data_IF_829322040208
#
_entry.id   IF_829322040208
#
_cell.length_a   1.000
_cell.length_b   1.000
_cell.length_c   1.000
_cell.angle_alpha   90.00
_cell.angle_beta   90.00
_cell.angle_gamma   90.00
#
_symmetry.space_group_name_H-M   'P 1'
#
loop_
_entity.id
_entity.type
_entity.pdbx_description
1 polymer ?
#
# COMPACT_ATOMS: atom_id res chain seq x y z
N UNK A 1 -14.63 -13.74 -13.13
CA UNK A 1 -16.30 -14.11 -13.46
C UNK A 1 -17.43 -13.17 -12.83
N UNK A 2 -16.87 -13.26 -11.40
CA UNK A 2 -18.01 -12.15 -10.56
C UNK A 2 -17.47 -10.84 -10.95
N UNK A 3 -17.04 -10.28 -11.91
CA UNK A 3 -17.21 -8.51 -11.89
C UNK A 3 -16.36 -8.46 -10.59
N UNK A 4 -15.48 -8.60 -9.66
CA UNK A 4 -15.07 -8.39 -8.56
C UNK A 4 -13.69 -7.43 -9.43
N UNK A 5 -13.40 -6.12 -8.70
CA UNK A 5 -12.09 -5.37 -9.04
C UNK A 5 -11.52 -5.83 -7.75
N UNK A 6 -10.06 -5.72 -8.16
CA UNK A 6 -8.96 -6.62 -7.53
C UNK A 6 -8.07 -5.14 -7.72
N UNK A 7 -7.59 -4.81 -6.08
CA UNK A 7 -6.77 -3.52 -6.19
C UNK A 7 -5.56 -4.02 -6.52
N UNK A 8 -4.66 -3.07 -7.43
CA UNK A 8 -3.67 -2.84 -7.79
C UNK A 8 -2.01 -3.34 -7.37
N UNK A 9 -1.91 -3.63 -5.43
CA UNK A 9 -1.25 -4.21 -5.04
C UNK A 9 -1.40 -5.80 -4.66
N UNK A 10 -3.07 -6.38 -4.41
CA UNK A 10 -2.75 -7.49 -4.83
C UNK A 10 -2.27 -8.02 -6.06
N UNK A 11 -2.79 -7.64 -7.35
CA UNK A 11 -2.32 -7.60 -8.83
C UNK A 11 -1.07 -7.72 -8.73
N UNK A 12 -0.10 -6.54 -8.52
CA UNK A 12 1.60 -6.64 -8.39
C UNK A 12 1.83 -7.98 -7.33
N UNK A 13 1.12 -8.75 -6.57
CA UNK A 13 1.84 -9.37 -5.33
C UNK A 13 1.37 -11.18 -6.17
N UNK A 14 0.35 -11.13 -7.22
CA UNK A 14 0.02 -12.01 -8.27
C UNK A 14 1.15 -12.03 -9.06
N UNK A 15 1.57 -10.86 -9.72
CA UNK A 15 2.03 -11.11 -11.04
C UNK A 15 3.63 -11.04 -10.48
N UNK A 16 3.88 -10.83 -8.82
CA UNK A 16 5.41 -11.47 -8.78
C UNK A 16 5.66 -12.91 -9.14
N UNK A 17 4.48 -13.61 -9.22
CA UNK A 17 4.80 -14.92 -9.65
C UNK A 17 5.38 -15.02 -11.08
N UNK A 18 5.32 -13.90 -12.29
CA UNK A 18 6.22 -13.82 -12.91
C UNK A 18 7.45 -13.55 -13.38
N UNK A 19 7.85 -12.99 -12.02
CA UNK A 19 9.27 -12.77 -11.52
C UNK A 19 10.20 -13.96 -11.93
N UNK A 20 10.83 -14.28 -12.83
CA UNK A 20 11.75 -15.05 -13.42
C UNK A 20 13.44 -15.12 -12.93
N UNK A 21 13.71 -15.48 -11.51
CA UNK A 21 15.25 -15.64 -11.11
C UNK A 21 15.11 -16.37 -9.85
N UNK A 22 16.25 -16.91 -10.53
CA UNK A 22 17.16 -18.09 -9.11
C UNK A 22 17.13 -17.22 -7.73
N UNK A 23 17.60 -16.22 -7.84
CA UNK A 23 18.07 -15.65 -6.83
C UNK A 23 16.98 -14.16 -5.87
N UNK A 24 15.58 -14.71 -5.12
CA UNK A 24 14.23 -14.12 -4.88
C UNK A 24 14.90 -13.13 -3.56
N UNK A 25 15.63 -14.32 -3.16
CA UNK A 25 15.92 -13.62 -1.61
C UNK A 25 16.61 -12.18 -1.73
N UNK A 26 17.02 -12.09 -2.73
CA UNK A 26 18.12 -10.61 -2.92
C UNK A 26 17.38 -9.66 -3.94
N UNK A 27 16.41 -9.98 -4.24
CA UNK A 27 15.32 -8.67 -5.07
C UNK A 27 14.18 -8.51 -3.80
N UNK A 28 14.32 -7.20 -4.23
CA UNK A 28 12.82 -6.51 -3.74
C UNK A 28 12.11 -5.80 -4.62
N UNK A 29 10.63 -6.28 -4.21
CA UNK A 29 9.79 -5.83 -4.58
C UNK A 29 9.40 -4.39 -3.99
N UNK A 30 8.53 -3.67 -4.38
CA UNK A 30 8.10 -2.16 -4.15
C UNK A 30 6.81 -2.37 -3.82
N UNK A 31 5.99 -2.12 -2.99
CA UNK A 31 4.59 -1.53 -2.42
C UNK A 31 4.44 -0.13 -2.26
N UNK A 32 3.57 0.76 -2.59
CA UNK A 32 3.27 1.70 -2.19
C UNK A 32 2.73 1.68 -0.46
N UNK A 33 2.92 3.01 0.27
CA UNK A 33 2.56 2.79 1.62
C UNK A 33 0.93 2.73 1.60
N UNK A 34 0.45 2.48 0.59
CA UNK A 34 -1.33 2.45 0.79
C UNK A 34 -1.70 1.35 0.95
N UNK A 35 -0.21 0.08 0.43
CA UNK A 35 -0.99 -1.21 -0.20
C UNK A 35 -1.21 -2.20 1.88
N UNK A 36 -2.18 -3.38 1.17
CA UNK A 36 -2.32 -3.94 2.22
C UNK A 36 -1.46 -4.74 2.23
N UNK A 37 -1.11 -5.36 3.86
CA UNK A 37 -0.07 -6.29 4.55
C UNK A 37 -0.04 -7.71 3.58
N UNK A 38 -1.46 -7.75 3.24
CA UNK A 38 -1.25 -9.40 2.78
C UNK A 38 -0.57 -9.05 1.34
N UNK A 39 -0.47 -8.15 0.70
CA UNK A 39 0.11 -8.00 -0.75
C UNK A 39 1.77 -8.53 0.12
N UNK A 40 1.85 -7.21 0.97
CA UNK A 40 3.45 -7.49 1.47
C UNK A 40 4.01 -8.54 1.77
N UNK A 41 2.99 -9.68 2.34
CA UNK A 41 2.89 -10.93 3.40
C UNK A 41 3.34 -11.94 2.06
N UNK A 42 2.44 -12.09 1.20
CA UNK A 42 2.50 -12.94 -0.32
C UNK A 42 3.71 -12.98 -0.94
N UNK A 43 4.27 -11.36 -1.44
CA UNK A 43 5.29 -11.33 -2.11
C UNK A 43 6.59 -11.61 -1.20
N UNK A 44 6.37 -11.81 0.23
CA UNK A 44 7.25 -12.35 0.91
C UNK A 44 7.28 -14.38 0.92
N UNK A 45 6.39 -14.76 1.24
CA UNK A 45 5.96 -16.04 0.72
C UNK A 45 6.64 -16.07 -0.59
N UNK A 46 6.73 -15.76 -1.34
CA UNK A 46 7.48 -15.79 -2.89
C UNK A 46 9.10 -15.92 -3.12
N UNK A 47 9.53 -15.45 -1.53
CA UNK A 47 10.86 -15.52 -1.32
C UNK A 47 11.79 -14.30 -1.68
N UNK A 48 10.71 -13.08 -2.04
CA UNK A 48 10.84 -11.95 -2.32
C UNK A 48 11.15 -11.00 -1.05
N UNK A 49 12.16 -9.83 -0.97
CA UNK A 49 12.27 -8.75 -0.01
C UNK A 49 10.44 -8.23 -0.35
N UNK A 50 10.16 -7.68 0.61
CA UNK A 50 8.97 -6.32 0.18
C UNK A 50 9.53 -5.72 0.80
N UNK A 51 9.10 -4.03 -0.06
CA UNK A 51 9.73 -2.59 0.45
C UNK A 51 8.48 -1.55 0.51
N UNK A 52 7.99 -0.63 1.82
CA UNK A 52 7.36 0.23 1.53
C UNK A 52 7.53 1.20 1.13
N UNK A 53 7.04 1.17 -0.22
CA UNK A 53 7.81 2.85 -1.01
C UNK A 53 6.85 4.02 -0.52
N UNK A 54 7.12 5.29 -1.31
CA UNK A 54 6.27 6.36 -1.23
C UNK A 54 5.32 6.34 -2.90
N UNK A 55 4.10 6.57 -2.35
CA UNK A 55 2.88 6.93 -3.28
C UNK A 55 3.69 7.57 -4.44
N UNK A 56 3.10 7.39 -5.86
CA UNK A 56 3.68 8.25 -7.24
C UNK A 56 4.70 7.64 -7.95
N UNK A 57 3.85 7.68 -9.48
CA UNK A 57 4.79 6.72 -10.16
C UNK A 57 6.58 7.37 -10.04
N UNK A 58 6.63 8.67 -10.23
CA UNK A 58 7.94 9.22 -10.29
C UNK A 58 9.10 8.83 -8.61
N UNK A 59 8.83 8.61 -7.69
CA UNK A 59 8.99 8.20 -6.68
C UNK A 59 9.35 6.71 -6.93
N UNK A 60 8.64 5.91 -7.39
CA UNK A 60 8.35 4.89 -7.35
C UNK A 60 9.94 4.30 -8.44
N UNK A 61 9.08 4.99 -9.74
CA UNK A 61 10.50 4.64 -10.48
C UNK A 61 12.26 5.09 -10.47
N UNK A 62 11.86 5.84 -9.34
CA UNK A 62 13.28 6.35 -8.48
C UNK A 62 13.68 5.38 -8.32
N UNK A 63 13.00 4.60 -7.17
CA UNK A 63 13.03 3.62 -6.13
C UNK A 63 13.62 2.45 -7.20
N UNK A 64 12.90 2.44 -7.38
CA UNK A 64 13.15 0.96 -8.82
C UNK A 64 14.55 0.77 -9.34
N UNK A 65 15.10 2.02 -10.24
CA UNK A 65 16.35 2.19 -10.55
C UNK A 65 17.31 2.46 -9.40
N UNK A 66 17.14 2.75 -8.15
CA UNK A 66 18.46 2.65 -7.18
C UNK A 66 18.89 1.24 -6.61
N UNK A 67 17.84 0.48 -6.47
CA UNK A 67 17.53 -0.66 -5.63
C UNK A 67 17.56 -2.02 -7.05
N UNK A 68 17.29 -1.35 -8.07
CA UNK A 68 17.58 -2.66 -9.14
C UNK A 68 16.08 -3.46 -9.11
N UNK A 69 14.92 -3.04 -8.53
CA UNK A 69 13.49 -3.90 -8.10
C UNK A 69 12.94 -4.27 -9.15
N UNK A 70 12.76 -5.50 -9.15
CA UNK A 70 12.25 -6.41 -10.98
C UNK A 70 10.50 -6.34 -10.82
N UNK A 71 9.91 -5.25 -9.73
CA UNK A 71 8.93 -5.29 -10.04
C UNK A 71 8.10 -4.71 -8.79
N UNK A 72 7.55 -3.41 -9.56
CA UNK A 72 6.66 -2.50 -8.32
C UNK A 72 5.28 -2.37 -8.65
N UNK A 73 4.26 -1.92 -7.43
CA UNK A 73 3.66 -1.86 -7.73
C UNK A 73 3.01 -0.68 -6.58
N UNK A 74 1.30 0.19 -6.87
CA UNK A 74 0.74 1.10 -6.37
C UNK A 74 -0.40 0.08 -6.28
N UNK A 75 -1.40 0.43 -4.55
CA UNK A 75 -2.63 0.29 -4.69
C UNK A 75 -3.78 0.81 -5.67
N UNK A 76 -3.66 1.91 -6.27
CA UNK A 76 -4.05 2.31 -7.27
C UNK A 76 -4.43 1.52 -8.99
N UNK A 77 -3.29 0.62 -9.04
CA UNK A 77 -3.38 0.10 -10.37
C UNK A 77 -2.16 0.40 -11.17
N UNK A 78 -1.59 1.36 -10.67
CA UNK A 78 -0.11 1.25 -11.47
C UNK A 78 1.34 0.76 -11.31
N UNK A 79 1.56 -0.22 -12.33
CA UNK A 79 2.16 -1.45 -12.39
C UNK A 79 3.84 -1.16 -12.83
N UNK A 80 5.01 -1.63 -12.49
CA UNK A 80 6.09 -1.28 -12.83
C UNK A 80 6.84 -2.44 -13.03
N UNK A 81 7.23 -2.71 -14.18
CA UNK A 81 8.44 -4.46 -14.39
C UNK A 81 9.44 -3.59 -14.54
N UNK A 82 10.80 -3.62 -13.55
CA UNK A 82 12.22 -3.68 -13.88
C UNK A 82 13.21 -4.46 -14.13
N UNK A 83 12.24 -6.15 -14.35
CA UNK A 83 13.00 -7.38 -14.71
C UNK A 83 13.43 -7.59 -16.19
N UNK A 84 12.65 -7.09 -17.18
CA UNK A 84 12.69 -7.58 -18.40
C UNK A 84 11.95 -6.40 -18.89
N UNK A 85 11.60 -5.08 -18.50
CA UNK A 85 10.97 -3.44 -19.15
C UNK A 85 12.00 -2.59 -18.32
N UNK A 86 11.36 -1.51 -18.85
CA UNK A 86 12.25 -0.18 -18.19
C UNK A 86 11.92 0.28 -17.18
N UNK A 87 11.14 -0.18 -16.22
CA UNK A 87 10.24 0.32 -15.05
C UNK A 87 9.55 1.46 -15.33
N UNK A 88 9.20 0.92 -15.97
CA UNK A 88 7.74 2.37 -16.60
C UNK A 88 7.00 2.01 -15.78
N UNK A 89 5.38 2.51 -15.65
CA UNK A 89 4.21 2.55 -15.50
C UNK A 89 3.33 2.18 -16.99
N UNK A 90 3.20 1.30 -17.38
CA UNK A 90 2.52 0.53 -18.28
C UNK A 90 1.74 -0.49 -18.45
N UNK A 91 0.41 0.04 -18.28
CA UNK A 91 -0.60 -0.26 -18.21
C UNK A 91 -0.77 -1.65 -19.52
N UNK A 92 -0.67 -1.62 -20.73
CA UNK A 92 -0.36 -2.78 -21.69
C UNK A 92 1.00 -3.66 -21.66
N UNK A 93 1.70 -3.25 -20.88
CA UNK A 93 2.62 -3.96 -20.36
C UNK A 93 2.43 -5.31 -19.41
N UNK A 94 1.70 -4.37 -18.17
CA UNK A 94 1.11 -5.29 -17.43
C UNK A 94 0.34 -6.33 -17.57
N UNK A 95 -0.83 -5.56 -18.42
CA UNK A 95 -1.83 -7.06 -19.32
C UNK A 95 -1.19 -7.68 -20.14
N UNK A 96 -0.25 -7.15 -20.85
CA UNK A 96 0.90 -8.51 -21.26
C UNK A 96 1.23 -9.67 -20.57
N UNK A 97 1.71 -8.88 -19.54
CA UNK A 97 2.45 -10.34 -18.56
C UNK A 97 1.23 -11.14 -17.43
N UNK A 98 0.25 -10.21 -17.44
CA UNK A 98 -0.85 -10.67 -16.66
C UNK A 98 -1.44 -11.81 -17.68
N UNK A 99 -2.06 -11.76 -18.78
CA UNK A 99 -2.24 -12.73 -20.29
C UNK A 99 -1.16 -13.71 -20.13
N UNK A 100 -0.09 -13.67 -20.33
CA UNK A 100 1.12 -14.71 -20.14
C UNK A 100 1.35 -15.32 -18.58
N UNK A 101 1.05 -15.10 -17.69
CA UNK A 101 1.06 -15.84 -16.64
C UNK A 101 -0.21 -16.60 -16.49
N UNK A 102 -1.52 -16.17 -16.59
CA UNK A 102 -2.77 -16.80 -16.85
C UNK A 102 -2.87 -17.83 -17.76
N UNK A 103 -2.05 -17.41 -19.13
CA UNK A 103 -1.94 -18.73 -19.62
C UNK A 103 -1.19 -19.75 -19.18
N UNK A 104 -0.14 -19.50 -18.59
CA UNK A 104 0.35 -20.48 -17.80
C UNK A 104 -0.06 -21.05 -16.40
N UNK A 105 -1.22 -21.64 -16.31
CA UNK A 105 -2.25 -21.86 -15.79
C UNK A 105 -1.75 -21.34 -13.85
N UNK A 106 -1.68 -19.96 -14.28
CA UNK A 106 -1.90 -19.17 -12.92
C UNK A 106 -3.36 -18.65 -12.97
N UNK A 107 -4.25 -19.21 -12.00
CA UNK A 107 -5.45 -18.85 -11.99
C UNK A 107 -5.97 -17.35 -10.99
N UNK A 108 -5.80 -16.16 -11.07
CA UNK A 108 -5.93 -14.91 -10.54
C UNK A 108 -7.26 -15.25 -9.33
N UNK A 109 -8.51 -15.91 -9.47
CA UNK A 109 -9.44 -15.92 -8.81
C UNK A 109 -9.29 -16.81 -7.79
N UNK A 110 -8.21 -18.37 -8.27
CA UNK A 110 -7.81 -18.77 -6.94
C UNK A 110 -6.98 -17.70 -5.98
N UNK A 111 -5.56 -17.52 -7.10
CA UNK A 111 -4.90 -16.65 -5.95
C UNK A 111 -5.69 -15.61 -4.64
N UNK A 112 -6.42 -14.91 -5.12
CA UNK A 112 -7.70 -14.45 -4.45
C UNK A 112 -7.93 -14.80 -3.38
N UNK A 113 -8.44 -16.19 -3.86
CA UNK A 113 -9.48 -17.01 -2.42
C UNK A 113 -8.61 -17.53 -1.87
N UNK A 114 -6.87 -17.59 -2.08
CA UNK A 114 -5.89 -18.33 -1.07
C UNK A 114 -5.53 -16.98 0.35
N UNK A 115 -5.56 -16.00 -0.34
CA UNK A 115 -5.51 -14.50 0.82
C UNK A 115 -5.82 -14.18 1.96
N UNK A 116 -5.80 -14.28 3.15
CA UNK A 116 -6.55 -14.00 4.22
C UNK A 116 -7.54 -12.63 3.72
N UNK A 117 -8.60 -12.84 4.56
CA UNK A 117 -9.78 -12.06 4.49
C UNK A 117 -9.35 -10.82 5.16
N UNK A 118 -9.39 -9.16 4.57
CA UNK A 118 -9.13 -8.60 5.17
C UNK A 118 -10.26 -7.59 5.25
N UNK A 119 -10.48 -6.52 6.15
CA UNK A 119 -11.46 -5.22 6.24
C UNK A 119 -10.76 -3.97 6.20
N UNK A 120 -10.92 -3.54 4.71
CA UNK A 120 -10.19 -2.16 4.20
C UNK A 120 -11.40 -1.26 4.05
N UNK A 121 -10.98 0.01 4.40
CA UNK A 121 -11.79 1.25 4.51
C UNK A 121 -11.44 1.78 2.60
N UNK A 122 -12.38 2.38 2.13
CA UNK A 122 -12.05 3.19 1.36
C UNK A 122 -10.32 4.20 1.66
N UNK A 123 -9.90 4.66 0.55
CA UNK A 123 -9.78 6.20 0.82
C UNK A 123 -10.46 7.43 1.36
N UNK A 124 -10.59 7.69 2.37
CA UNK A 124 -11.12 8.46 3.31
C UNK A 124 -10.69 10.23 2.84
N UNK A 125 -10.77 11.07 2.12
CA UNK A 125 -10.71 12.34 2.36
C UNK A 125 -11.09 13.10 3.77
N UNK A 126 -9.66 14.11 4.35
CA UNK A 126 -10.23 15.10 5.52
C UNK A 126 -9.95 16.25 5.13
N UNK A 127 -10.96 17.22 4.97
CA UNK A 127 -10.00 18.61 4.12
C UNK A 127 -9.21 19.43 5.50
N UNK A 128 -7.96 19.78 4.95
CA UNK A 128 -7.11 19.93 5.77
C UNK A 128 -5.98 21.24 4.47
N UNK A 129 -6.48 22.11 5.06
CA UNK A 129 -5.78 23.22 3.74
C UNK A 129 -3.91 23.02 3.84
N UNK A 130 -3.07 23.50 2.45
CA UNK A 130 -1.90 22.99 2.56
C UNK A 130 -0.95 23.70 3.55
N UNK A 131 -1.52 24.83 4.14
CA UNK A 131 -0.27 25.73 4.90
C UNK A 131 -0.41 25.02 6.34
N UNK A 132 -1.32 23.64 7.13
CA UNK A 132 -1.18 23.23 7.94
C UNK A 132 -0.97 21.79 7.85
N UNK A 133 -1.57 21.36 7.04
CA UNK A 133 -1.58 19.84 6.51
C UNK A 133 -0.57 18.58 6.99
N UNK A 134 0.65 19.53 6.96
CA UNK A 134 2.02 19.20 7.05
C UNK A 134 2.36 18.92 8.94
N UNK A 135 1.95 20.04 9.23
CA UNK A 135 2.22 20.56 10.32
C UNK A 135 1.42 19.73 11.43
N UNK A 136 0.03 19.40 10.88
CA UNK A 136 -0.76 18.62 11.47
C UNK A 136 -0.36 17.17 11.31
N UNK A 137 0.38 16.59 10.25
CA UNK A 137 0.78 14.80 10.18
C UNK A 137 2.15 15.26 11.35
N UNK A 138 2.89 15.99 11.05
CA UNK A 138 3.84 16.35 12.36
C UNK A 138 3.52 16.39 13.95
N UNK A 139 2.17 17.14 14.21
CA UNK A 139 1.98 16.85 15.68
C UNK A 139 1.34 15.71 16.13
N UNK A 140 0.58 14.66 14.97
CA UNK A 140 -0.22 13.60 15.38
C UNK A 140 1.19 12.53 15.33
N UNK A 141 2.21 12.75 14.53
CA UNK A 141 3.61 11.86 14.78
C UNK A 141 3.96 11.68 15.92
N UNK A 142 4.44 13.03 16.78
CA UNK A 142 4.71 13.01 18.12
C UNK A 142 4.06 12.36 19.00
N UNK A 143 2.82 12.40 19.11
CA UNK A 143 1.72 11.70 20.08
C UNK A 143 1.74 10.24 19.45
N UNK A 144 2.09 9.27 18.55
CA UNK A 144 2.06 8.35 17.93
C UNK A 144 3.39 8.09 18.43
N UNK A 145 4.61 8.22 18.63
CA UNK A 145 6.09 8.19 18.91
C UNK A 145 5.99 7.90 20.56
N UNK A 146 5.05 8.26 21.51
CA UNK A 146 4.51 8.60 22.49
C UNK A 146 3.84 7.05 22.91
N UNK A 147 3.43 6.80 22.31
CA UNK A 147 2.30 5.07 22.35
C UNK A 147 2.99 4.16 22.03
N UNK A 148 2.89 4.57 20.15
CA UNK A 148 4.13 3.35 19.44
C UNK A 148 5.70 2.70 19.46
N UNK A 149 6.33 1.56 19.63
CA UNK A 149 7.77 1.43 18.54
C UNK A 149 7.76 2.18 17.60
N UNK A 150 9.08 2.27 16.98
CA UNK A 150 9.27 2.88 16.22
C UNK A 150 9.42 1.96 14.83
N UNK A 151 9.62 1.04 15.14
CA UNK A 151 9.50 -0.74 13.85
C UNK A 151 8.04 -0.52 13.91
N UNK A 152 6.82 -0.31 14.23
CA UNK A 152 5.74 -0.38 14.00
C UNK A 152 5.09 1.16 13.21
N UNK A 153 5.48 2.26 13.16
CA UNK A 153 5.70 3.36 12.71
C UNK A 153 6.19 3.73 11.06
N UNK A 154 5.58 4.05 10.01
CA UNK A 154 6.77 4.53 8.87
C UNK A 154 5.89 6.01 8.44
N UNK A 155 7.28 6.52 8.41
CA UNK A 155 6.95 8.01 8.29
C UNK A 155 7.38 8.37 6.79
N UNK A 156 7.38 7.60 6.07
CA UNK A 156 8.21 8.02 4.62
C UNK A 156 7.33 8.51 3.57
N UNK A 157 5.84 8.41 4.01
CA UNK A 157 4.90 9.46 3.01
C UNK A 157 3.83 9.69 4.13
N UNK A 158 3.79 10.29 4.80
CA UNK A 158 2.47 10.64 5.75
C UNK A 158 3.09 9.77 7.53
N UNK A 159 2.01 9.11 7.61
CA UNK A 159 2.33 8.40 8.72
C UNK A 159 1.80 7.17 9.02
N UNK A 160 1.92 5.88 9.04
CA UNK A 160 1.91 4.75 8.56
C UNK A 160 2.34 3.97 10.27
N UNK A 161 0.96 3.27 10.40
CA UNK A 161 1.00 2.59 11.93
C UNK A 161 0.82 1.31 11.85
N UNK A 162 1.62 0.58 12.22
CA UNK A 162 0.42 -0.89 12.09
C UNK A 162 0.78 -1.26 14.02
N UNK A 163 -0.60 -2.02 14.00
CA UNK A 163 -0.70 -2.51 15.66
C UNK A 163 -1.47 -3.87 15.34
N UNK A 164 -1.88 -4.36 16.89
CA UNK A 164 -2.76 -5.68 16.98
C UNK A 164 -4.26 -5.75 16.25
N UNK A 165 -4.29 -4.35 15.53
CA UNK A 165 -5.95 -4.49 14.69
C UNK A 165 -5.63 -4.57 13.58
N UNK A 166 -4.58 -4.10 12.99
CA UNK A 166 -4.10 -4.36 11.46
C UNK A 166 -3.01 -2.75 11.42
N UNK A 167 -3.41 -2.06 10.52
CA UNK A 167 -2.87 -0.78 10.29
C UNK A 167 -3.66 0.47 9.65
N UNK A 168 -3.23 1.70 10.23
CA UNK A 168 -3.64 2.83 9.48
C UNK A 168 -2.82 3.78 8.88
N UNK A 169 -3.11 4.71 7.93
CA UNK A 169 -2.41 5.19 7.33
C UNK A 169 -3.19 6.92 7.59
N UNK A 170 -2.33 7.67 7.74
CA UNK A 170 -2.66 9.57 7.52
C UNK A 170 -1.64 9.84 6.65
N UNK A 171 -1.78 10.50 5.61
CA UNK A 171 -0.80 11.25 4.39
C UNK A 171 -1.16 12.97 4.25
N UNK A 172 -0.56 13.38 3.72
CA UNK A 172 -1.33 14.62 3.28
C UNK A 172 -1.52 14.66 1.57
N UNK A 173 -2.20 15.09 0.98
CA UNK A 173 -2.56 14.97 -0.32
C UNK A 173 -1.59 15.63 -1.05
N UNK A 174 -1.28 15.40 -2.02
CA UNK A 174 -0.32 16.01 -3.24
C UNK A 174 -1.11 16.72 -4.24
N UNK A 175 -2.42 16.66 -4.39
CA UNK A 175 -2.93 17.43 -5.35
C UNK A 175 -4.10 18.25 -5.10
N UNK A 176 -4.75 18.15 -3.61
CA UNK A 176 -5.82 18.22 -2.85
C UNK A 176 -5.27 19.16 -1.30
N UNK A 177 -6.13 20.15 -1.12
CA UNK A 177 -6.40 20.78 0.36
C UNK A 177 -6.72 19.44 1.40
N UNK A 178 -6.19 17.88 1.46
CA UNK A 178 -6.71 17.49 2.34
C UNK A 178 -5.88 16.03 3.04
N UNK A 179 -6.07 15.83 3.82
CA UNK A 179 -5.61 14.59 4.35
C UNK A 179 -6.39 13.36 4.08
N UNK A 180 -5.34 12.48 3.71
CA UNK A 180 -5.94 11.31 3.29
C UNK A 180 -5.76 9.82 3.80
N UNK A 181 -6.69 9.39 4.60
CA UNK A 181 -6.89 8.32 5.71
C UNK A 181 -7.42 6.89 5.00
N UNK A 182 -6.63 6.25 5.37
CA UNK A 182 -6.61 4.65 5.08
C UNK A 182 -6.47 3.45 6.25
N UNK A 183 -7.44 2.36 6.43
CA UNK A 183 -6.89 1.58 7.49
C UNK A 183 -7.48 0.30 6.93
N UNK A 184 -6.70 -0.52 6.99
CA UNK A 184 -7.41 -1.93 7.14
C UNK A 184 -7.10 -3.22 8.62
N UNK A 185 -8.08 -3.82 9.02
CA UNK A 185 -8.24 -4.10 9.93
C UNK A 185 -8.15 -5.61 9.72
N UNK A 186 -7.86 -6.70 10.61
CA UNK A 186 -7.76 -7.95 10.49
C UNK A 186 -9.19 -8.53 10.77
N UNK A 187 -10.52 -7.94 11.35
CA UNK A 187 -11.92 -8.35 11.24
C UNK A 187 -12.51 -6.78 11.36
N UNK A 188 -13.69 -6.86 10.69
CA UNK A 188 -14.80 -5.60 11.41
C UNK A 188 -14.54 -4.98 12.58
N UNK A 189 -14.84 -5.65 13.68
CA UNK A 189 -13.95 -5.11 15.00
C UNK A 189 -13.00 -4.35 15.12
N UNK A 190 -12.03 -4.79 14.34
CA UNK A 190 -10.70 -4.34 14.73
C UNK A 190 -10.45 -3.16 13.68
N UNK A 191 -11.13 -3.15 12.68
CA UNK A 191 -11.30 -1.75 11.30
C UNK A 191 -11.92 -1.11 12.15
N UNK A 192 -13.09 -1.12 13.06
CA UNK A 192 -13.82 -0.09 13.80
C UNK A 192 -12.91 0.36 15.18
N UNK A 193 -12.16 -0.40 15.70
CA UNK A 193 -11.08 0.32 16.51
C UNK A 193 -10.13 0.93 15.79
N UNK A 194 -9.53 0.74 14.51
CA UNK A 194 -8.67 1.33 13.79
C UNK A 194 -9.32 2.73 13.30
N UNK A 195 -10.25 2.93 13.04
CA UNK A 195 -11.01 4.16 12.56
C UNK A 195 -11.62 5.12 13.86
N UNK A 196 -11.78 4.53 15.00
CA UNK A 196 -11.85 5.48 16.19
C UNK A 196 -10.47 5.91 16.74
N UNK A 197 -9.45 5.58 16.69
CA UNK A 197 -7.68 5.59 17.08
C UNK A 197 -7.84 6.77 16.06
N UNK A 198 -7.63 6.76 14.75
CA UNK A 198 -7.26 7.87 13.92
C UNK A 198 -8.25 8.77 13.44
N UNK A 199 -9.48 8.93 14.19
CA UNK A 199 -10.46 9.75 14.62
C UNK A 199 -10.12 10.48 15.78
N UNK A 200 -9.93 9.83 16.93
CA UNK A 200 -9.31 11.01 18.09
C UNK A 200 -8.07 11.32 17.75
N UNK A 201 -7.15 10.41 16.80
CA UNK A 201 -5.75 11.60 16.67
C UNK A 201 -6.53 13.42 15.91
N UNK A 202 -7.02 12.74 14.39
CA UNK A 202 -7.33 13.86 14.11
C UNK A 202 -8.71 15.00 14.72
N UNK A 203 -9.23 14.78 15.59
CA UNK A 203 -10.14 15.65 16.28
C UNK A 203 -9.30 16.58 17.42
N UNK A 204 -8.37 15.84 17.85
CA UNK A 204 -7.12 16.39 18.74
C UNK A 204 -5.88 17.74 18.26
N UNK A 205 -6.54 17.36 16.65
CA UNK A 205 -5.68 18.72 15.64
C UNK A 205 -7.34 19.66 14.95
N UNK A 206 -8.66 19.43 15.50
CA UNK A 206 -9.59 20.25 15.33
C UNK A 206 -10.32 19.84 13.42
N UNK A 207 -9.90 18.45 13.42
CA UNK A 207 -10.13 17.94 12.18
C UNK A 207 -11.24 16.47 12.27
N UNK A 208 -12.49 17.00 11.76
CA UNK A 208 -13.19 15.86 11.47
C UNK A 208 -13.12 14.64 10.53
N UNK A 209 -13.07 13.39 11.21
CA UNK A 209 -13.65 12.49 10.32
C UNK A 209 -14.98 11.76 10.19
N UNK A 210 -15.69 11.89 9.20
CA UNK A 210 -16.98 11.81 9.37
C UNK A 210 -16.83 9.80 9.18
N UNK A 211 -18.35 9.32 9.26
CA UNK A 211 -18.41 7.78 9.02
C UNK A 211 -18.49 7.77 7.29
N UNK A 212 -17.78 6.62 7.24
CA UNK A 212 -17.77 6.09 5.86
C UNK A 212 -18.74 5.01 5.25
#
# INVERSE_FOLDING_TARGET
>A
KQGRSVAGDLLTAFLANSIATNNKNNQTIILDIKSSYVAYENIMSLGFKAEIGKTGHSNIKKRIKEIKSPLAGEMSGHIFFGDTYFGYDDALYAAIRLLTLTANNFELDKFISTLPETFVSPEIKVFCSDEIKFLTIDNISKKVFEKYNSNDVITLDGLRVKNNHGWWLIRASNTEEALVVRFEGKSEKSKKELFLEVKNLLKNEGLTLDNY
#
